data_IF_729248596475
#
_entry.id   IF_729248596475
#
_cell.length_a   1.000
_cell.length_b   1.000
_cell.length_c   1.000
_cell.angle_alpha   90.00
_cell.angle_beta   90.00
_cell.angle_gamma   90.00
#
_symmetry.space_group_name_H-M   'P 1'
#
loop_
_entity.id
_entity.type
_entity.pdbx_description
1 polymer ?
#
# COMPACT_ATOMS: atom_id res chain seq x y z
N UNK A 1 -1.62 11.97 -27.13
CA UNK A 1 -1.98 12.36 -25.79
C UNK A 1 -1.92 13.80 -25.21
N UNK A 2 -2.78 14.52 -24.75
CA UNK A 2 -2.89 15.34 -23.80
C UNK A 2 -2.10 15.60 -23.01
N UNK A 3 -1.91 16.96 -22.33
CA UNK A 3 -0.59 17.12 -20.59
C UNK A 3 -1.52 16.19 -19.75
N UNK A 4 -2.91 16.66 -20.08
CA UNK A 4 -3.84 16.11 -18.63
C UNK A 4 -3.71 14.32 -18.61
N UNK A 5 -3.70 13.94 -19.61
CA UNK A 5 -3.31 12.06 -20.15
C UNK A 5 -2.25 11.85 -19.82
N UNK A 6 -0.80 12.30 -20.69
CA UNK A 6 0.41 12.55 -19.72
C UNK A 6 0.87 12.51 -18.30
N UNK A 7 0.36 13.30 -17.58
CA UNK A 7 0.29 13.31 -16.17
C UNK A 7 -0.40 12.01 -15.67
N UNK A 8 -1.98 11.80 -15.99
CA UNK A 8 -2.16 10.86 -15.13
C UNK A 8 -1.52 9.18 -15.61
N UNK A 9 -1.01 9.38 -16.84
CA UNK A 9 0.12 8.08 -17.12
C UNK A 9 1.30 7.85 -16.49
N UNK A 10 1.82 9.20 -15.70
CA UNK A 10 3.12 9.32 -15.41
C UNK A 10 2.16 8.85 -13.61
N UNK A 11 1.04 9.83 -12.56
CA UNK A 11 0.70 9.15 -11.68
C UNK A 11 -0.01 7.68 -11.91
N UNK A 12 -0.66 6.85 -12.84
CA UNK A 12 -0.75 5.76 -12.77
C UNK A 12 0.59 4.76 -12.60
N UNK A 13 1.75 4.75 -13.14
CA UNK A 13 2.41 4.50 -13.21
C UNK A 13 3.53 4.35 -12.27
N UNK A 14 3.49 5.38 -11.20
CA UNK A 14 4.27 5.36 -9.92
C UNK A 14 3.37 5.23 -8.65
N UNK A 15 1.72 5.14 -9.37
CA UNK A 15 0.77 4.24 -8.23
C UNK A 15 0.88 2.90 -8.12
N UNK A 16 1.13 2.14 -9.94
CA UNK A 16 1.66 1.07 -9.87
C UNK A 16 2.33 -0.12 -9.08
N UNK A 17 3.87 1.32 -9.29
CA UNK A 17 5.29 0.99 -8.88
C UNK A 17 5.24 0.80 -7.34
N UNK A 18 4.62 1.80 -6.67
CA UNK A 18 4.44 1.72 -4.89
C UNK A 18 3.11 0.63 -4.38
N UNK A 19 1.93 0.32 -5.41
CA UNK A 19 1.35 -0.95 -4.79
C UNK A 19 2.45 -2.06 -4.94
N UNK A 20 3.08 -2.55 -6.33
CA UNK A 20 3.10 -3.95 -6.14
C UNK A 20 5.16 -3.65 -5.37
N UNK A 21 5.33 -2.66 -5.29
CA UNK A 21 6.83 -2.78 -4.45
C UNK A 21 6.29 -3.06 -3.24
N UNK A 22 5.83 -2.40 -2.24
CA UNK A 22 5.40 -2.13 -1.27
C UNK A 22 4.24 -3.51 -1.03
N UNK A 23 3.80 -3.60 -1.61
CA UNK A 23 2.72 -5.09 -1.44
C UNK A 23 3.28 -6.10 -1.58
N UNK A 24 4.40 -6.52 -2.77
CA UNK A 24 5.49 -7.29 -2.57
C UNK A 24 6.32 -7.70 -1.38
N UNK A 25 6.90 -6.23 -0.94
CA UNK A 25 8.08 -6.33 0.37
C UNK A 25 6.78 -6.78 1.55
N UNK A 26 5.05 -6.07 1.69
CA UNK A 26 4.41 -6.65 2.99
C UNK A 26 3.98 -8.35 3.05
N UNK A 27 4.12 -8.90 1.41
CA UNK A 27 3.88 -10.32 1.59
C UNK A 27 5.14 -11.07 2.30
N UNK A 28 6.15 -10.20 1.40
CA UNK A 28 7.53 -11.23 2.46
C UNK A 28 7.67 -11.02 3.65
N UNK A 29 7.62 -9.90 4.02
CA UNK A 29 7.78 -9.44 5.89
C UNK A 29 6.70 -10.46 6.51
N UNK A 30 5.09 -10.53 5.80
CA UNK A 30 4.30 -11.27 6.92
C UNK A 30 5.00 -12.77 6.91
N UNK A 31 5.56 -13.87 5.54
CA UNK A 31 6.22 -14.79 5.68
C UNK A 31 7.34 -14.93 6.72
N UNK A 32 8.28 -13.72 6.77
CA UNK A 32 9.32 -13.88 7.85
C UNK A 32 8.89 -14.32 9.35
N UNK A 33 7.38 -13.29 9.31
CA UNK A 33 6.46 -13.41 10.82
C UNK A 33 5.74 -14.94 10.79
N UNK A 34 6.29 -15.86 10.28
CA UNK A 34 5.58 -16.98 10.89
C UNK A 34 5.83 -17.54 12.18
N UNK A 35 5.82 -17.14 12.99
CA UNK A 35 5.98 -17.58 14.42
C UNK A 35 5.49 -16.39 15.69
N UNK A 36 4.63 -16.01 15.24
CA UNK A 36 3.66 -15.23 16.67
C UNK A 36 2.17 -15.56 17.06
N UNK A 37 2.01 -16.69 17.21
CA UNK A 37 0.33 -17.24 17.60
C UNK A 37 -0.20 -16.36 18.63
N UNK A 38 1.00 -14.99 18.89
CA UNK A 38 0.07 -14.12 19.94
C UNK A 38 -0.99 -13.38 19.45
N UNK A 39 -1.23 -13.10 18.01
CA UNK A 39 -2.35 -12.19 17.41
C UNK A 39 -3.82 -12.40 17.62
N UNK A 40 -3.80 -14.03 18.27
CA UNK A 40 -5.05 -14.77 18.52
C UNK A 40 -5.51 -14.54 19.94
N UNK A 41 -4.80 -13.90 20.83
CA UNK A 41 -4.67 -14.39 22.25
C UNK A 41 -5.42 -13.04 23.29
N UNK A 42 -4.81 -11.95 22.34
CA UNK A 42 -5.92 -10.78 23.45
C UNK A 42 -6.14 -9.58 22.57
N UNK A 43 -7.06 -8.67 22.87
CA UNK A 43 -7.52 -7.66 22.43
C UNK A 43 -6.66 -7.15 22.85
N UNK A 44 -5.65 -6.79 22.84
CA UNK A 44 -4.72 -5.52 22.95
C UNK A 44 -5.41 -4.38 22.25
N UNK A 45 -5.53 -2.80 23.34
CA UNK A 45 -6.00 -1.98 22.73
C UNK A 45 -4.88 -1.14 21.54
N UNK A 46 -4.93 -1.68 20.71
CA UNK A 46 -3.31 -1.01 19.40
C UNK A 46 -4.27 0.36 19.51
N UNK A 47 -3.16 1.30 19.88
CA UNK A 47 -3.24 2.98 19.29
C UNK A 47 -2.88 2.68 17.77
N UNK A 48 -3.74 3.79 16.86
CA UNK A 48 -4.15 4.19 16.07
C UNK A 48 -2.38 4.06 15.24
N UNK A 49 -1.51 4.78 15.75
CA UNK A 49 -0.18 4.93 15.50
C UNK A 49 0.50 3.86 15.73
N UNK A 50 0.41 2.71 16.70
CA UNK A 50 0.86 1.85 16.81
C UNK A 50 0.88 0.84 15.42
N UNK A 51 -0.73 0.91 15.65
CA UNK A 51 -1.09 -0.09 13.89
C UNK A 51 -0.40 0.34 13.10
N UNK A 52 -0.75 1.55 12.76
CA UNK A 52 -0.01 2.35 11.26
C UNK A 52 1.28 2.13 11.23
N UNK A 53 1.75 2.19 12.04
CA UNK A 53 3.60 2.09 12.32
C UNK A 53 3.98 0.52 12.13
N UNK A 54 2.98 -0.36 12.50
CA UNK A 54 3.66 -1.95 12.42
C UNK A 54 3.15 -2.16 11.00
N UNK A 55 2.14 -1.66 10.43
CA UNK A 55 1.45 -1.83 8.99
C UNK A 55 1.75 -0.98 7.91
N UNK A 56 2.92 -0.10 8.43
CA UNK A 56 3.03 1.11 7.28
C UNK A 56 3.19 0.61 6.08
N UNK A 57 3.99 -0.61 5.29
CA UNK A 57 4.03 -0.86 4.41
C UNK A 57 2.97 -1.27 3.75
N UNK A 58 1.70 -1.81 4.35
CA UNK A 58 0.58 -2.57 3.76
C UNK A 58 0.01 -0.65 3.66
N UNK A 59 -0.31 -0.22 4.08
CA UNK A 59 -0.40 1.56 3.62
C UNK A 59 0.05 2.26 2.82
N UNK A 60 1.42 1.51 2.84
CA UNK A 60 1.98 2.48 1.61
C UNK A 60 1.75 2.07 0.06
N UNK A 61 1.55 0.42 0.07
CA UNK A 61 1.08 -0.34 -0.72
C UNK A 61 -0.24 0.51 -1.35
N UNK A 62 -1.62 0.31 -0.60
CA UNK A 62 -2.83 1.37 -0.51
C UNK A 62 -2.98 2.19 -1.11
N UNK A 63 -1.69 3.08 -0.75
CA UNK A 63 -1.92 4.33 -1.32
C UNK A 63 -1.28 4.56 -2.70
N UNK A 64 -0.56 3.72 -2.77
CA UNK A 64 -0.26 3.09 -4.37
C UNK A 64 -1.22 2.83 -5.05
N UNK A 65 -2.50 2.23 -4.80
CA UNK A 65 -3.70 2.11 -5.16
C UNK A 65 -4.36 2.97 -5.66
N UNK A 66 -4.39 3.45 -4.68
CA UNK A 66 -5.19 4.75 -4.91
C UNK A 66 -4.86 6.12 -5.86
N UNK A 67 -3.16 6.17 -5.80
CA UNK A 67 -2.73 7.09 -6.47
C UNK A 67 -3.07 6.57 -8.27
N UNK A 68 -2.97 4.89 -8.43
CA UNK A 68 -3.10 4.69 -9.19
C UNK A 68 -4.89 4.71 -10.22
N UNK A 69 -5.27 4.82 -8.89
CA UNK A 69 -6.90 4.62 -9.95
C UNK A 69 -7.06 6.44 -9.86
N UNK A 70 -6.61 7.42 -9.41
CA UNK A 70 -6.42 8.35 -9.44
C UNK A 70 -6.01 8.53 -11.23
N UNK A 71 -4.23 8.21 -11.22
CA UNK A 71 -4.12 8.00 -12.74
C UNK A 71 -5.02 7.87 -13.76
N UNK A 72 -6.02 7.03 -13.52
CA UNK A 72 -6.71 6.11 -14.64
C UNK A 72 -7.62 6.95 -14.60
N UNK A 73 -8.28 7.61 -13.84
CA UNK A 73 -9.34 8.63 -14.16
C UNK A 73 -8.82 10.20 -14.83
N UNK A 74 -7.62 10.51 -14.68
CA UNK A 74 -7.35 11.37 -15.55
C UNK A 74 -6.69 10.89 -17.05
N UNK A 75 -6.73 9.64 -17.24
CA UNK A 75 -6.48 9.31 -18.78
C UNK A 75 -8.10 9.38 -19.46
N UNK A 76 -9.21 9.08 -18.82
CA UNK A 76 -10.74 8.86 -19.18
C UNK A 76 -10.77 10.49 -19.89
#
# INVERSE_FOLDING_TARGET
MDRQQTIGLIILLIGLAFFIGFGLVALFYKKTIKKSDEFLTEKKHVGMWEFTKTNFTLFLSLFGLVLAITGLIFLI
#
